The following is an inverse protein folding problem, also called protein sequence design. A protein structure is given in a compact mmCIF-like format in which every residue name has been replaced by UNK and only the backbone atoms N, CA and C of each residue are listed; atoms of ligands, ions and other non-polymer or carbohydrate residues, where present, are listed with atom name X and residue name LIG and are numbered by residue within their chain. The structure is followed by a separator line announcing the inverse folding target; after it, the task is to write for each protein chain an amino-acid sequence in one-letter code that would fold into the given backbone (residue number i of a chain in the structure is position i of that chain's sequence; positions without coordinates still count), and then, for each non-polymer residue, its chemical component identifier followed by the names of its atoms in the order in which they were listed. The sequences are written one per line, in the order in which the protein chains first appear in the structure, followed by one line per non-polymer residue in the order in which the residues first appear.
data_IF_332064935564
#
_entry.id   IF_332064935564
#
_cell.length_a   1.000
_cell.length_b   1.000
_cell.length_c   1.000
_cell.angle_alpha   90.00
_cell.angle_beta   90.00
_cell.angle_gamma   90.00
#
_symmetry.space_group_name_H-M   'P 1'
#
loop_
_entity.id
_entity.type
_entity.pdbx_description
1 polymer ?
#
# COMPACT_ATOMS: atom_id res chain seq x y z
N UNK A 1 20.70 11.24 -4.90
CA UNK A 1 20.71 10.23 -3.70
C UNK A 1 21.37 9.53 -4.27
N UNK A 2 22.70 8.88 -3.25
CA UNK A 2 23.35 7.50 -3.09
C UNK A 2 23.28 6.40 -2.76
N UNK A 3 23.51 5.62 -3.23
CA UNK A 3 23.21 4.17 -2.56
C UNK A 3 23.81 3.99 -1.42
N UNK A 4 25.30 4.59 -1.08
CA UNK A 4 25.33 5.05 0.71
C UNK A 4 24.76 5.73 1.24
N UNK A 5 24.32 6.77 1.06
CA UNK A 5 23.07 7.79 1.54
C UNK A 5 21.82 6.98 1.75
N UNK A 6 21.23 6.06 1.46
CA UNK A 6 20.03 5.53 1.74
C UNK A 6 20.47 3.96 2.39
N UNK A 7 21.75 3.54 2.52
CA UNK A 7 22.13 2.26 3.45
C UNK A 7 22.26 3.07 4.83
N UNK A 8 22.94 4.76 4.99
CA UNK A 8 23.16 5.09 6.21
C UNK A 8 21.50 5.37 7.15
N UNK A 9 20.28 5.86 5.83
CA UNK A 9 19.23 5.83 6.09
C UNK A 9 18.45 5.08 6.87
N UNK A 10 18.32 3.92 6.41
CA UNK A 10 18.12 2.66 6.48
C UNK A 10 18.69 1.76 7.82
N UNK A 11 19.96 2.01 8.35
CA UNK A 11 20.63 1.24 9.45
C UNK A 11 20.19 1.13 10.71
N UNK A 12 19.98 -0.20 10.81
CA UNK A 12 19.43 -0.64 12.31
C UNK A 12 17.53 -0.61 11.84
N UNK A 13 16.87 -0.03 11.10
CA UNK A 13 15.55 -0.47 10.52
C UNK A 13 15.20 -1.83 10.17
N UNK A 14 13.74 -2.46 10.26
CA UNK A 14 13.60 -3.61 9.94
C UNK A 14 12.65 -3.07 8.89
N UNK A 15 12.69 -3.27 7.72
CA UNK A 15 11.81 -2.98 6.82
C UNK A 15 10.65 -4.83 6.86
N UNK A 16 9.58 -4.00 6.60
CA UNK A 16 8.71 -5.40 5.89
C UNK A 16 8.09 -5.33 4.74
N UNK A 17 7.84 -6.15 3.67
CA UNK A 17 7.06 -6.19 2.64
C UNK A 17 5.56 -6.96 2.38
N UNK A 18 4.65 -5.86 2.30
CA UNK A 18 3.52 -6.54 2.51
C UNK A 18 2.98 -6.69 0.89
N UNK A 19 2.89 -8.02 0.69
CA UNK A 19 2.41 -9.13 -0.07
C UNK A 19 1.49 -9.82 0.05
N UNK A 20 0.69 -10.21 -0.90
CA UNK A 20 -0.49 -11.03 -0.75
C UNK A 20 -1.94 -10.33 -0.70
N UNK A 21 -2.29 -10.53 0.53
CA UNK A 21 -3.70 -10.02 1.07
C UNK A 21 -4.81 -11.13 0.47
N UNK A 22 -6.25 -9.88 0.27
CA UNK A 22 -7.60 -10.92 0.28
C UNK A 22 -8.22 -10.77 -1.05
N UNK A 23 -7.55 -10.01 -1.91
CA UNK A 23 -7.85 -8.84 -3.09
C UNK A 23 -7.73 -9.99 -4.51
N UNK A 24 -8.59 -10.06 -5.38
CA UNK A 24 -8.27 -10.87 -6.38
C UNK A 24 -7.56 -11.04 -7.31
N UNK A 25 -6.57 -9.92 -6.79
CA UNK A 25 -4.78 -9.48 -7.57
C UNK A 25 -3.83 -10.04 -6.58
N UNK A 26 -4.09 -10.86 -5.36
CA UNK A 26 -3.40 -11.69 -4.64
C UNK A 26 -2.20 -12.20 -5.01
N UNK A 27 -2.16 -13.02 -6.10
CA UNK A 27 -0.91 -13.58 -6.79
C UNK A 27 -0.21 -12.51 -7.65
N UNK A 28 -0.86 -11.35 -8.10
CA UNK A 28 0.18 -10.25 -8.67
C UNK A 28 0.81 -9.48 -7.60
N UNK A 29 0.02 -9.50 -6.40
CA UNK A 29 0.72 -8.61 -5.16
C UNK A 29 1.52 -9.80 -4.74
N UNK A 30 1.30 -11.06 -4.58
CA UNK A 30 2.92 -12.69 -3.99
C UNK A 30 3.83 -12.45 -5.27
N UNK A 31 3.76 -12.12 -6.20
CA UNK A 31 4.97 -11.93 -6.92
C UNK A 31 5.53 -10.40 -7.24
N UNK A 32 4.74 -9.39 -7.19
CA UNK A 32 5.53 -8.19 -7.05
C UNK A 32 6.20 -8.34 -5.66
N UNK A 33 6.03 -8.40 -4.17
CA UNK A 33 6.05 -8.70 -2.96
C UNK A 33 8.02 -9.20 -3.57
N UNK A 34 7.65 -10.01 -3.82
CA UNK A 34 8.93 -11.18 -3.81
C UNK A 34 10.02 -10.68 -4.87
N UNK A 35 9.57 -9.95 -6.03
CA UNK A 35 10.57 -9.05 -6.70
C UNK A 35 11.17 -7.75 -5.50
N UNK A 36 10.45 -7.06 -4.88
CA UNK A 36 10.52 -5.97 -4.41
C UNK A 36 11.48 -6.63 -2.81
N UNK A 37 11.72 -7.80 -2.10
CA UNK A 37 11.95 -8.24 -1.12
C UNK A 37 13.49 -8.82 -1.97
N UNK A 38 13.63 -9.32 -2.72
CA UNK A 38 15.23 -9.24 -4.19
C UNK A 38 15.66 -7.95 -4.39
N UNK A 39 14.83 -7.12 -4.39
CA UNK A 39 15.84 -5.53 -4.73
C UNK A 39 16.00 -5.44 -3.78
N UNK A 40 15.50 -5.31 -2.46
CA UNK A 40 15.98 -4.97 -1.16
C UNK A 40 17.05 -5.64 -0.72
N UNK A 41 17.32 -6.94 -0.42
CA UNK A 41 18.48 -7.99 -0.47
C UNK A 41 19.84 -7.50 -1.34
N UNK A 42 19.82 -7.08 -2.33
CA UNK A 42 20.40 -6.93 -3.04
C UNK A 42 21.66 -5.18 -2.38
N UNK A 43 20.05 -4.60 -1.76
CA UNK A 43 21.03 -3.15 -0.84
C UNK A 43 22.16 -3.87 0.39
N UNK A 44 22.07 -5.24 0.35
CA UNK A 44 22.08 -5.53 1.55
C UNK A 44 21.51 -5.97 3.19
N UNK A 45 19.90 -5.51 2.98
CA UNK A 45 18.88 -5.25 3.62
C UNK A 45 18.03 -6.66 3.78
N UNK A 46 17.93 -7.46 5.15
CA UNK A 46 17.20 -8.54 4.57
C UNK A 46 15.12 -8.03 4.82
N UNK A 47 14.70 -8.03 4.22
CA UNK A 47 12.98 -7.52 4.63
C UNK A 47 12.35 -9.01 5.33
N UNK A 48 11.38 -8.38 5.87
CA UNK A 48 10.77 -9.78 6.20
C UNK A 48 8.80 -9.40 5.36
N UNK A 49 8.88 -10.45 4.95
CA UNK A 49 7.83 -10.51 4.03
C UNK A 49 6.52 -10.68 4.72
N UNK A 50 5.48 -9.97 4.74
CA UNK A 50 4.22 -10.43 5.57
C UNK A 50 2.65 -10.44 4.52
N UNK A 51 2.12 -11.27 5.26
CA UNK A 51 1.13 -11.62 4.14
C UNK A 51 -0.59 -10.77 4.95
N UNK A 52 -0.53 -9.59 4.53
CA UNK A 52 -1.43 -8.87 5.36
C UNK A 52 -3.31 -9.46 6.14
N UNK A 53 -3.38 -10.89 5.12
CA UNK A 53 -4.88 -11.71 5.72
C UNK A 53 -4.52 -12.28 6.04
N UNK A 54 -3.63 -12.88 7.19
CA UNK A 54 -3.54 -13.34 8.35
C UNK A 54 -3.65 -12.94 9.23
N UNK A 55 -2.38 -11.94 10.16
CA UNK A 55 -2.48 -11.24 10.92
C UNK A 55 -1.42 -10.26 10.91
N UNK A 56 -2.10 -9.14 10.14
CA UNK A 56 -1.06 -7.80 10.18
C UNK A 56 -0.10 -7.55 11.15
N UNK A 57 -1.09 -6.49 12.68
CA UNK A 57 -0.82 -6.22 13.30
C UNK A 57 0.25 -6.89 14.43
N UNK A 58 0.14 -8.37 14.78
CA UNK A 58 0.74 -8.99 15.23
C UNK A 58 2.12 -9.55 14.66
N UNK A 59 2.21 -9.87 13.26
CA UNK A 59 2.93 -9.68 12.39
C UNK A 59 3.98 -8.67 12.94
N UNK A 60 3.82 -6.86 12.48
CA UNK A 60 4.36 -5.90 12.38
C UNK A 60 5.04 -5.56 13.78
N UNK A 61 4.54 -6.41 14.93
CA UNK A 61 4.86 -6.45 16.03
C UNK A 61 6.18 -7.02 16.27
N UNK A 62 5.61 -8.43 16.33
CA UNK A 62 6.57 -9.70 16.42
C UNK A 62 7.46 -9.45 15.48
N UNK A 63 7.81 -8.94 14.52
CA UNK A 63 9.05 -8.48 13.87
C UNK A 63 9.71 -6.98 13.80
N UNK A 64 8.59 -6.36 15.01
CA UNK A 64 9.81 -4.87 15.37
C UNK A 64 9.59 -4.01 13.85
N UNK A 65 8.35 -4.04 13.12
CA UNK A 65 8.81 -3.61 11.90
C UNK A 65 8.85 -1.74 11.94
N UNK A 66 9.91 -1.07 11.09
CA UNK A 66 10.04 0.54 11.68
C UNK A 66 9.60 0.99 9.73
N UNK A 67 9.81 0.18 8.90
CA UNK A 67 9.23 0.81 7.90
C UNK A 67 8.96 -0.15 6.79
N UNK A 68 7.27 -0.44 6.01
CA UNK A 68 6.63 -0.97 5.12
C UNK A 68 6.85 -0.86 4.31
N UNK A 69 6.78 -1.92 2.96
CA UNK A 69 6.77 -1.26 1.59
C UNK A 69 5.97 -2.46 1.65
N UNK A 70 4.65 -1.86 0.85
CA UNK A 70 3.07 -2.13 0.37
C UNK A 70 3.48 -2.66 -1.43
N UNK A 71 3.72 -3.76 -1.23
CA UNK A 71 3.43 -4.37 -2.77
C UNK A 71 2.01 -5.32 -3.36
N UNK A 72 1.05 -4.47 -2.50
CA UNK A 72 -0.46 -5.37 -2.16
C UNK A 72 -0.95 -4.19 -3.88
N UNK A 73 -2.05 -4.93 -4.25
CA UNK A 73 -2.79 -4.77 -5.39
C UNK A 73 -4.39 -5.11 -4.99
N UNK A 74 -4.81 -3.78 -5.08
CA UNK A 74 -6.54 -4.16 -5.07
C UNK A 74 -6.43 -3.33 -3.66
N UNK A 75 -8.30 -3.68 -3.75
CA UNK A 75 -9.02 -3.01 -2.35
C UNK A 75 -8.39 -3.56 -0.62
N UNK A 76 -7.75 -3.03 0.29
CA UNK A 76 -7.87 -3.04 1.32
C UNK A 76 -5.78 -2.74 1.20
N UNK A 77 -5.40 -3.22 0.16
CA UNK A 77 -4.09 -2.53 0.24
C UNK A 77 -3.99 -1.19 -0.23
N UNK A 78 -4.74 -0.67 -1.43
CA UNK A 78 -4.05 0.30 -2.17
C UNK A 78 -5.07 1.55 -1.43
N UNK A 79 -6.34 1.38 -0.98
CA UNK A 79 -7.55 2.51 -0.81
C UNK A 79 -7.55 3.49 0.45
N UNK A 80 -6.54 2.72 1.11
CA UNK A 80 -6.43 3.73 2.33
C UNK A 80 -6.17 2.95 3.34
N UNK A 81 -6.81 1.44 3.62
CA UNK A 81 -6.99 1.22 4.72
C UNK A 81 -6.15 0.49 5.65
N UNK A 82 -5.01 -0.42 4.71
CA UNK A 82 -3.48 -0.18 5.51
C UNK A 82 -2.83 0.87 6.02
N UNK A 83 -2.98 1.67 4.98
CA UNK A 83 -2.25 2.93 5.39
C UNK A 83 -2.39 3.45 6.65
N UNK A 84 -3.78 3.49 6.77
CA UNK A 84 -4.50 4.10 8.30
C UNK A 84 -4.11 2.64 9.50
N UNK A 85 -3.87 1.73 9.21
CA UNK A 85 -3.52 0.73 10.06
C UNK A 85 -2.24 1.25 10.45
N UNK A 86 -1.05 1.77 9.17
CA UNK A 86 0.58 1.99 9.68
C UNK A 86 0.62 3.67 9.99
N UNK A 87 -0.61 4.41 9.55
CA UNK A 87 -0.13 5.94 10.12
C UNK A 87 -0.48 5.50 12.16
N UNK A 88 -1.69 4.68 12.54
CA UNK A 88 -2.48 4.01 13.90
C UNK A 88 -1.16 3.79 14.56
N UNK A 89 -0.20 3.15 14.07
CA UNK A 89 0.82 2.23 14.65
C UNK A 89 1.90 3.13 14.66
N UNK A 90 1.91 4.42 14.21
CA UNK A 90 3.42 5.18 13.72
C UNK A 90 4.36 4.47 13.01
N UNK A 91 3.98 3.39 11.79
CA UNK A 91 4.67 2.74 11.24
C UNK A 91 5.05 3.56 9.72
N UNK A 92 6.29 4.11 9.61
CA UNK A 92 6.49 4.72 8.09
C UNK A 92 6.20 3.68 6.70
N UNK A 93 6.05 4.01 5.42
CA UNK A 93 5.47 3.36 4.81
C UNK A 93 5.76 4.18 2.98
N UNK A 94 6.14 3.30 2.47
CA UNK A 94 6.32 3.91 1.22
C UNK A 94 5.12 3.67 0.69
N UNK A 95 5.24 5.07 -0.42
CA UNK A 95 3.59 5.16 -1.62
C UNK A 95 2.80 6.53 -0.89
N UNK A 96 1.31 6.45 -1.10
CA UNK A 96 0.76 7.79 -0.53
C UNK A 96 -0.09 7.74 0.35
N UNK A 97 -0.60 8.58 1.37
CA UNK A 97 -1.11 8.99 2.54
C UNK A 97 -2.39 8.18 2.18
N UNK A 98 -3.50 8.00 3.16
CA UNK A 98 -4.63 7.75 3.53
C UNK A 98 -5.65 8.09 2.12
N UNK A 99 -5.66 9.43 2.79
CA UNK A 99 -6.43 10.29 1.86
C UNK A 99 -6.15 10.19 0.18
N UNK A 100 -4.87 10.08 0.05
CA UNK A 100 -4.64 9.80 -1.58
C UNK A 100 -4.94 8.35 -1.95
N UNK A 101 -4.59 7.49 -1.23
CA UNK A 101 -4.88 6.23 -1.35
C UNK A 101 -6.13 5.77 -1.86
N UNK A 102 -7.66 6.58 -0.99
CA UNK A 102 -8.64 6.53 -1.29
C UNK A 102 -9.09 7.03 -2.24
N UNK A 103 -8.77 8.01 -2.56
CA UNK A 103 -9.50 8.61 -3.71
C UNK A 103 -8.77 8.48 -4.85
N UNK A 104 -7.48 8.19 -4.64
CA UNK A 104 -6.81 7.40 -6.00
C UNK A 104 -7.56 5.98 -6.84
N UNK A 105 -8.11 5.16 -5.43
CA UNK A 105 -9.08 3.90 -5.82
C UNK A 105 -10.14 4.22 -6.54
N UNK A 106 -10.88 5.06 -5.69
CA UNK A 106 -12.04 6.18 -6.26
C UNK A 106 -12.16 6.50 -7.30
N UNK A 107 -12.44 6.33 -8.62
CA UNK A 107 -12.67 6.67 -9.66
C UNK A 107 -13.12 7.78 -10.02
N UNK A 108 -14.75 7.67 -9.16
CA UNK A 108 -15.68 8.59 -9.50
C UNK A 108 -15.37 9.93 -8.59
N UNK A 109 -14.50 9.89 -7.56
CA UNK A 109 -14.13 10.87 -6.54
C UNK A 109 -12.68 11.37 -7.32
N UNK A 110 -12.13 10.42 -7.58
CA UNK A 110 -10.58 11.25 -8.38
C UNK A 110 -11.47 12.05 -10.03
N UNK A 111 -12.31 11.92 -10.40
CA UNK A 111 -12.46 12.49 -11.23
C UNK A 111 -13.59 13.74 -11.34
N UNK A 112 -13.98 13.88 -9.90
CA UNK A 112 -14.84 14.99 -9.81
C UNK A 112 -14.15 16.32 -9.55
N UNK A 113 -12.81 15.57 -8.47
CA UNK A 113 -11.54 16.44 -8.25
C UNK A 113 -10.77 16.90 -9.14
N UNK A 114 -10.37 16.35 -10.29
CA UNK A 114 -9.82 16.51 -11.42
C UNK A 114 -10.70 17.60 -12.02
N UNK A 115 -11.92 17.25 -12.58
CA UNK A 115 -12.83 18.14 -13.37
C UNK A 115 -12.93 19.63 -11.80
N UNK A 116 -12.93 20.15 -10.99
CA UNK A 116 -12.63 20.73 -10.71
C UNK A 116 -11.46 21.37 -10.07
N UNK A 117 -10.50 20.86 -10.54
CA UNK A 117 -9.15 21.32 -10.23
C UNK A 117 -8.65 21.86 -11.29
N UNK A 118 -9.79 21.51 -12.84
CA UNK A 118 -9.45 22.19 -14.30
C UNK A 118 -8.38 20.93 -14.95
N UNK A 119 -8.43 19.21 -14.44
CA UNK A 119 -7.16 18.53 -15.10
C UNK A 119 -7.98 17.97 -15.89
N UNK A 120 -7.48 17.70 -17.17
CA UNK A 120 -8.46 16.99 -18.14
C UNK A 120 -8.51 15.26 -17.75
N UNK A 121 -10.17 15.29 -18.00
CA UNK A 121 -10.21 13.71 -17.37
C UNK A 121 -11.37 13.52 -18.91
N UNK A 122 -11.84 11.66 -19.40
CA UNK A 122 -12.92 11.85 -20.06
C UNK A 122 -14.32 12.11 -19.50
N UNK A 123 -15.46 12.39 -20.06
CA UNK A 123 -16.69 12.49 -19.60
C UNK A 123 -17.26 11.55 -19.40
N UNK A 124 -18.02 11.60 -18.08
CA UNK A 124 -19.13 10.38 -17.52
C UNK A 124 -20.25 10.54 -16.77
N UNK A 125 -20.83 9.29 -16.83
CA UNK A 125 -22.00 9.39 -15.87
C UNK A 125 -21.81 8.11 -15.08
N UNK A 126 -22.83 8.74 -13.77
CA UNK A 126 -22.61 7.68 -12.91
C UNK A 126 -23.81 6.88 -13.00
N UNK A 127 -23.58 5.84 -12.63
CA UNK A 127 -25.22 5.14 -12.19
C UNK A 127 -25.32 4.29 -11.09
N UNK A 128 -25.80 4.51 -10.16
CA UNK A 128 -26.34 4.05 -8.93
C UNK A 128 -27.05 2.73 -8.93
N UNK A 129 -26.22 1.61 -8.00
CA UNK A 129 -27.12 0.39 -8.00
C UNK A 129 -26.86 0.37 -6.54
N UNK A 130 -28.86 0.77 -6.31
CA UNK A 130 -28.85 0.86 -4.88
C UNK A 130 -28.63 -0.81 -4.01
N UNK A 131 -28.52 -1.96 -4.37
CA UNK A 131 -27.86 -3.30 -4.21
C UNK A 131 -27.05 -3.05 -3.72
N UNK A 132 -25.84 -2.61 -4.24
CA UNK A 132 -24.53 -2.16 -3.89
C UNK A 132 -24.02 -1.55 -2.87
N UNK A 133 -24.68 -1.16 -1.98
CA UNK A 133 -24.36 0.18 -1.16
C UNK A 133 -24.82 -0.55 0.42
N UNK A 134 -24.57 -1.58 0.31
CA UNK A 134 -24.30 -2.18 1.57
C UNK A 134 -23.21 -3.67 1.53
N UNK A 135 -22.06 -3.10 0.80
CA UNK A 135 -20.52 -3.65 1.33
C UNK A 135 -19.95 -3.63 2.57
N UNK A 136 -19.30 -4.78 3.18
CA UNK A 136 -18.47 -4.51 4.00
C UNK A 136 -17.23 -5.01 3.30
#
# INVERSE_FOLDING_TARGET
MTLASIKKRLRGRRIAVLAGGSSCEREVSLRSGWNVCRAIRKIGIEPVSIDPARDLIGALKRHRIDLVFPALHGRSGEDGIIQGVLDYLGIAYAGSGVLASALGMDKVASKKIFAYEGIPTPAWQEIHDPRRDFRK
#
